data_IF_785069035820
#
_entry.id   IF_785069035820
#
_cell.length_a   1.000
_cell.length_b   1.000
_cell.length_c   1.000
_cell.angle_alpha   90.00
_cell.angle_beta   90.00
_cell.angle_gamma   90.00
#
_symmetry.space_group_name_H-M   'P 1'
#
loop_
_entity.id
_entity.type
_entity.pdbx_description
1 polymer ?
#
# COMPACT_ATOMS: atom_id res chain seq x y z
N UNK A 1 5.31 16.76 6.20
CA UNK A 1 5.34 16.60 5.20
C UNK A 1 5.96 15.17 5.12
N UNK A 2 6.81 15.15 6.69
CA UNK A 2 7.81 13.84 6.39
C UNK A 2 6.80 12.74 7.35
N UNK A 3 5.75 13.06 8.05
CA UNK A 3 4.55 12.07 7.88
C UNK A 3 3.87 11.60 6.95
N UNK A 4 3.87 11.84 5.64
CA UNK A 4 3.06 11.54 4.55
C UNK A 4 4.32 10.39 3.81
N UNK A 5 5.35 10.84 3.88
CA UNK A 5 6.27 9.73 3.14
C UNK A 5 6.82 8.81 4.38
N UNK A 6 7.09 8.83 5.73
CA UNK A 6 6.63 7.68 6.76
C UNK A 6 5.18 7.06 6.55
N UNK A 7 4.07 7.15 6.15
CA UNK A 7 2.89 6.81 5.64
C UNK A 7 3.03 5.86 4.27
N UNK A 8 3.70 6.32 3.69
CA UNK A 8 3.98 5.89 2.13
C UNK A 8 5.12 4.89 2.35
N UNK A 9 5.93 4.92 3.27
CA UNK A 9 6.97 3.79 3.49
C UNK A 9 6.49 2.72 3.97
N UNK A 10 5.66 3.40 5.46
CA UNK A 10 5.02 2.37 6.58
C UNK A 10 4.13 1.32 5.78
N UNK A 11 2.86 1.80 4.85
CA UNK A 11 2.35 1.19 4.06
C UNK A 11 2.59 -0.01 2.98
N UNK A 12 4.17 0.73 2.39
CA UNK A 12 4.71 -0.34 1.29
C UNK A 12 5.15 -1.36 2.20
N UNK A 13 5.78 -1.33 3.28
CA UNK A 13 6.70 -1.99 4.24
C UNK A 13 5.80 -3.26 4.34
N UNK A 14 4.22 -2.85 5.21
CA UNK A 14 3.60 -3.44 5.54
C UNK A 14 2.62 -4.79 4.61
N UNK A 15 2.98 -4.36 3.35
CA UNK A 15 2.95 -5.69 2.60
C UNK A 15 3.97 -7.12 2.38
N UNK A 16 4.84 -6.40 3.27
CA UNK A 16 6.05 -7.88 3.24
C UNK A 16 5.92 -8.74 4.21
N UNK A 17 5.21 -9.76 3.82
CA UNK A 17 5.04 -11.28 4.91
C UNK A 17 6.25 -11.70 5.80
N UNK A 18 7.38 -10.71 6.23
CA UNK A 18 8.42 -11.10 6.93
C UNK A 18 8.83 -10.04 7.40
N UNK A 19 8.30 -8.65 7.45
CA UNK A 19 8.02 -7.74 8.10
C UNK A 19 7.24 -7.90 9.45
N UNK A 20 7.66 -7.56 10.75
CA UNK A 20 7.26 -7.88 11.91
C UNK A 20 5.87 -6.97 12.30
N UNK A 21 6.08 -6.00 11.45
CA UNK A 21 4.90 -4.46 11.36
C UNK A 21 3.95 -5.49 10.62
N UNK A 22 3.90 -6.30 9.39
CA UNK A 22 2.81 -6.86 8.43
C UNK A 22 1.97 -7.61 9.28
N UNK A 23 0.43 -7.33 9.09
CA UNK A 23 -0.46 -7.77 9.97
C UNK A 23 -0.86 -9.48 9.50
N UNK A 24 -1.34 -10.31 10.07
CA UNK A 24 -1.09 -11.40 9.92
C UNK A 24 -1.72 -12.48 8.84
N UNK A 25 -2.84 -11.46 8.41
CA UNK A 25 -3.44 -11.27 6.86
C UNK A 25 -2.17 -11.50 5.86
N UNK A 26 -1.64 -10.63 5.83
CA UNK A 26 -0.34 -10.06 5.11
C UNK A 26 0.35 -11.68 5.01
N UNK A 27 0.53 -11.94 5.99
CA UNK A 27 1.67 -13.14 6.95
C UNK A 27 0.51 -14.31 5.80
N UNK A 28 0.01 -14.73 5.95
CA UNK A 28 -1.03 -15.52 5.56
C UNK A 28 -1.48 -15.70 3.89
N UNK A 29 -1.56 -14.40 3.22
CA UNK A 29 -2.09 -14.45 2.23
C UNK A 29 -1.10 -14.15 0.84
N UNK A 30 0.24 -13.41 1.28
CA UNK A 30 1.38 -13.27 0.59
C UNK A 30 2.23 -13.75 0.42
N UNK A 31 3.05 -13.93 -0.56
CA UNK A 31 4.26 -15.06 -0.62
C UNK A 31 5.03 -13.56 -1.11
N UNK A 32 5.13 -12.72 -1.53
CA UNK A 32 6.00 -11.49 -1.91
C UNK A 32 5.12 -9.94 -1.18
N UNK A 33 5.79 -9.07 -0.98
CA UNK A 33 5.48 -7.72 -0.77
C UNK A 33 6.23 -6.50 -1.88
N UNK A 34 5.93 -5.50 -1.77
CA UNK A 34 6.37 -4.49 -2.29
C UNK A 34 7.51 -3.76 -1.69
N UNK A 35 8.74 -3.09 -2.77
CA UNK A 35 9.73 -3.25 -2.49
C UNK A 35 9.74 -1.05 -2.48
N UNK A 36 11.05 -0.89 -2.23
CA UNK A 36 11.20 0.54 -1.83
C UNK A 36 10.64 1.23 -3.05
N UNK A 37 10.10 0.87 -4.23
CA UNK A 37 10.22 1.39 -5.44
C UNK A 37 8.62 2.21 -5.21
N UNK A 38 7.68 1.40 -4.16
CA UNK A 38 6.45 1.37 -4.09
C UNK A 38 6.22 2.74 -3.54
N UNK A 39 6.78 3.27 -2.28
CA UNK A 39 7.17 4.55 -1.65
C UNK A 39 7.10 5.40 -2.15
N UNK A 40 8.01 5.30 -3.35
CA UNK A 40 8.59 6.34 -4.56
C UNK A 40 6.88 6.64 -5.27
N UNK A 41 6.27 5.47 -6.00
CA UNK A 41 5.55 6.08 -6.65
C UNK A 41 4.01 6.35 -5.93
N UNK A 42 3.94 6.14 -4.76
CA UNK A 42 3.15 6.15 -3.81
C UNK A 42 2.50 7.76 -3.33
N UNK A 43 4.44 8.55 -3.09
CA UNK A 43 4.09 10.19 -2.56
C UNK A 43 4.33 10.62 -4.18
N UNK A 44 4.77 9.76 -5.52
CA UNK A 44 4.44 10.87 -7.16
C UNK A 44 3.48 11.29 -7.13
N UNK A 45 2.52 9.57 -6.90
CA UNK A 45 1.24 10.07 -7.31
C UNK A 45 0.34 10.61 -6.53
N UNK A 46 0.81 10.62 -4.80
CA UNK A 46 0.10 11.94 -4.06
C UNK A 46 0.52 13.23 -4.50
N UNK A 47 1.36 13.86 -4.70
CA UNK A 47 1.62 14.81 -5.21
C UNK A 47 0.99 15.19 -6.76
N UNK A 48 0.62 14.43 -7.18
CA UNK A 48 0.25 14.47 -8.61
C UNK A 48 -1.68 14.79 -8.08
N UNK A 49 -2.26 14.29 -7.31
CA UNK A 49 -3.17 14.23 -6.88
C UNK A 49 -3.73 15.36 -6.07
N UNK A 50 -2.78 15.81 -5.20
CA UNK A 50 -2.58 16.96 -4.81
C UNK A 50 -2.89 18.10 -5.75
N UNK A 51 -2.02 18.34 -6.74
CA UNK A 51 -1.94 19.73 -7.78
C UNK A 51 -3.21 19.92 -8.52
N UNK A 52 -3.65 18.42 -8.80
CA UNK A 52 -4.77 18.00 -9.46
C UNK A 52 -6.23 18.95 -8.74
N UNK A 53 -5.92 18.39 -7.39
CA UNK A 53 -6.70 19.32 -6.31
C UNK A 53 -6.59 20.71 -6.35
N UNK A 54 -5.62 21.32 -6.77
CA UNK A 54 -5.74 22.61 -6.30
C UNK A 54 -5.00 22.78 -5.04
N UNK A 55 -4.60 21.78 -4.33
CA UNK A 55 -3.32 21.93 -3.35
C UNK A 55 -1.87 21.52 -3.55
N UNK A 56 -1.11 22.74 -2.36
CA UNK A 56 0.61 22.71 -3.37
C UNK A 56 1.15 21.62 -2.03
N UNK A 57 0.15 21.05 -0.97
CA UNK A 57 0.60 19.73 -0.09
C UNK A 57 0.22 18.63 -0.85
N UNK A 58 0.23 17.26 -0.02
CA UNK A 58 -0.21 16.25 -0.26
C UNK A 58 -0.48 15.91 0.76
N UNK A 59 -1.62 14.99 1.51
CA UNK A 59 -2.13 14.50 2.42
C UNK A 59 -1.88 12.94 2.42
N UNK A 60 -2.21 12.07 3.16
CA UNK A 60 -2.12 10.62 3.99
C UNK A 60 -3.35 10.29 2.69
N UNK A 61 -4.09 11.16 2.83
CA UNK A 61 -5.65 10.57 2.31
C UNK A 61 -5.29 10.44 0.67
N UNK A 62 -4.66 11.55 -0.29
CA UNK A 62 -3.71 11.32 -1.16
C UNK A 62 -2.75 10.12 -1.69
N UNK A 63 -1.83 9.56 -0.30
CA UNK A 63 -1.19 8.50 -0.17
C UNK A 63 -2.32 7.34 -0.66
N UNK A 64 -3.09 7.38 0.45
CA UNK A 64 -4.43 6.32 0.26
C UNK A 64 -5.09 6.05 -0.80
N UNK A 65 -5.41 6.92 -1.70
CA UNK A 65 -6.14 6.63 -2.86
C UNK A 65 -5.15 6.35 -3.86
N UNK A 66 -3.85 6.29 -3.82
CA UNK A 66 -2.74 5.79 -4.55
C UNK A 66 -2.46 4.55 -4.46
N UNK A 67 -2.60 3.80 -3.06
CA UNK A 67 -2.42 2.33 -2.35
C UNK A 67 -3.04 1.28 -3.94
N UNK A 68 -4.03 1.30 -4.38
CA UNK A 68 -4.53 0.24 -5.10
C UNK A 68 -3.89 0.28 -6.34
N UNK A 69 -3.50 1.70 -7.18
CA UNK A 69 -2.74 1.48 -8.46
C UNK A 69 -1.38 1.18 -8.30
N UNK A 70 -1.00 1.56 -7.14
CA UNK A 70 0.94 1.43 -7.03
C UNK A 70 0.90 -0.45 -6.75
N UNK A 71 -0.11 -0.77 -5.91
CA UNK A 71 0.71 -2.49 -5.06
C UNK A 71 -0.31 -3.40 -5.66
N UNK A 72 -1.43 -2.96 -6.58
CA UNK A 72 -1.82 -4.11 -6.84
C UNK A 72 -0.97 -5.10 -7.82
N UNK A 73 0.13 -4.56 -8.16
CA UNK A 73 1.03 -5.36 -9.36
C UNK A 73 2.32 -5.03 -8.66
N UNK A 74 2.52 -5.03 -7.23
CA UNK A 74 3.57 -4.93 -6.79
C UNK A 74 3.40 -6.09 -5.52
N UNK A 75 2.33 -6.92 -5.53
CA UNK A 75 2.37 -7.95 -4.52
C UNK A 75 2.10 -8.96 -4.59
N UNK A 76 2.34 -10.58 -4.42
CA UNK A 76 2.26 -11.58 -4.94
C UNK A 76 1.33 -12.33 -3.66
N UNK A 77 0.28 -12.66 -4.39
CA UNK A 77 -0.59 -13.60 -3.37
C UNK A 77 -0.27 -14.88 -3.38
N UNK A 78 -0.51 -15.61 -2.17
CA UNK A 78 -0.08 -16.84 -2.10
C UNK A 78 -1.43 -18.11 -2.33
N UNK A 79 -1.23 -19.64 -2.48
CA UNK A 79 -2.62 -20.18 -2.64
C UNK A 79 -3.43 -20.00 -1.93
N UNK A 80 -3.21 -19.48 -0.66
CA UNK A 80 -4.70 -19.55 0.79
C UNK A 80 -5.17 -18.31 -0.11
N UNK A 81 -4.77 -17.19 -0.16
CA UNK A 81 -5.29 -16.25 -0.48
C UNK A 81 -6.33 -17.01 -1.81
N UNK A 82 -6.12 -17.28 -3.10
CA UNK A 82 -6.51 -17.73 -4.34
C UNK A 82 -7.57 -18.69 -4.07
N UNK A 83 -7.62 -19.67 -2.78
CA UNK A 83 -8.53 -20.66 -2.33
C UNK A 83 -9.91 -19.70 -1.28
N UNK A 84 -9.35 -18.95 -0.74
CA UNK A 84 -10.12 -17.94 0.01
C UNK A 84 -11.01 -16.86 -0.87
N UNK A 85 -10.20 -16.98 -2.46
CA UNK A 85 -11.31 -15.89 -3.45
C UNK A 85 -10.56 -14.67 -2.87
N UNK A 86 -9.19 -14.06 -2.29
CA UNK A 86 -9.40 -12.95 -1.79
C UNK A 86 -8.42 -12.10 -3.18
N UNK A 87 -8.77 -11.37 -3.84
CA UNK A 87 -7.94 -10.88 -4.73
C UNK A 87 -6.66 -9.51 -4.08
N UNK A 88 -5.78 -9.30 -4.97
CA UNK A 88 -4.75 -8.69 -4.50
C UNK A 88 -5.22 -7.12 -4.30
N UNK A 89 -6.38 -6.90 -5.29
CA UNK A 89 -6.97 -5.60 -4.32
C UNK A 89 -7.73 -5.41 -3.38
N UNK A 90 -8.22 -6.56 -2.77
CA UNK A 90 -9.56 -6.51 -1.67
C UNK A 90 -7.99 -6.92 -0.64
N UNK A 91 -6.79 -7.47 -0.65
CA UNK A 91 -5.79 -7.04 0.03
C UNK A 91 -4.69 -6.21 0.42
N UNK A 92 -5.30 -5.07 -0.79
CA UNK A 92 -4.49 -3.79 -0.63
C UNK A 92 -5.27 -2.61 0.35
N UNK A 93 -6.94 -3.28 0.05
CA UNK A 93 -7.75 -2.07 0.50
C UNK A 93 -8.21 -2.38 1.97
N UNK A 94 -8.04 -3.65 2.17
CA UNK A 94 -7.68 -3.90 3.71
C UNK A 94 -6.60 -3.45 4.34
N UNK A 95 -5.39 -3.07 3.66
CA UNK A 95 -4.16 -3.19 4.30
C UNK A 95 -4.48 -1.47 4.81
N UNK A 96 -5.28 -0.62 3.74
CA UNK A 96 -5.75 0.53 4.05
C UNK A 96 -5.98 1.07 5.07
N UNK A 97 -7.41 0.09 5.09
CA UNK A 97 -7.80 0.24 6.14
C UNK A 97 -7.57 -0.12 7.63
N UNK A 98 -6.51 -1.29 7.65
CA UNK A 98 -5.64 -1.13 8.83
C UNK A 98 -5.04 -0.51 9.57
N UNK A 99 -4.02 0.33 8.49
CA UNK A 99 -2.98 1.28 8.39
C UNK A 99 -3.75 2.63 8.66
N UNK A 100 -3.34 2.53 10.43
CA UNK A 100 -3.79 4.74 10.57
C UNK A 100 -2.41 4.88 10.14
#
# INVERSE_FOLDING_TARGET
ADNVIEFAVRLATRTRPKADSSPKFIKDWLSWGAGPRASQYLILGAKTRAIIAGRHTPDIADVRSMAAPVLRHRIVANFNAEADGVSTIDIVERLVKETE
#
